data_IF_857403680499
#
_entry.id   IF_857403680499
#
_cell.length_a   1.000
_cell.length_b   1.000
_cell.length_c   1.000
_cell.angle_alpha   90.00
_cell.angle_beta   90.00
_cell.angle_gamma   90.00
#
_symmetry.space_group_name_H-M   'P 1'
#
loop_
_entity.id
_entity.type
_entity.pdbx_description
1 polymer ?
#
# COMPACT_ATOMS: atom_id res chain seq x y z
N UNK A 1 0.60 -35.98 -49.04
CA UNK A 1 1.05 -35.16 -49.89
C UNK A 1 1.26 -33.68 -49.18
N UNK A 2 2.21 -33.38 -48.81
CA UNK A 2 2.69 -31.61 -49.13
C UNK A 2 1.82 -30.51 -48.00
N UNK A 3 2.37 -30.02 -47.32
CA UNK A 3 2.31 -28.85 -46.56
C UNK A 3 2.73 -27.74 -47.95
N UNK A 4 2.71 -26.52 -48.04
CA UNK A 4 2.72 -25.43 -46.77
C UNK A 4 1.99 -24.69 -46.61
N UNK A 5 2.04 -23.60 -45.60
CA UNK A 5 1.83 -21.72 -45.05
C UNK A 5 1.95 -20.71 -46.92
N UNK A 6 1.79 -19.64 -46.29
CA UNK A 6 2.24 -18.95 -46.64
C UNK A 6 1.72 -17.45 -45.59
N UNK A 7 2.73 -16.44 -44.93
CA UNK A 7 2.57 -15.42 -45.03
C UNK A 7 1.93 -14.51 -45.63
N UNK A 8 1.29 -13.22 -44.88
CA UNK A 8 1.84 -11.71 -46.08
C UNK A 8 2.02 -10.87 -44.27
N UNK A 9 2.65 -9.91 -44.01
CA UNK A 9 2.96 -8.41 -43.36
C UNK A 9 2.40 -7.64 -43.88
N UNK A 10 2.66 -6.64 -43.87
CA UNK A 10 2.78 -5.10 -44.41
C UNK A 10 1.03 -4.46 -43.81
N UNK A 11 1.29 -3.35 -43.61
CA UNK A 11 1.66 -1.84 -43.08
C UNK A 11 0.85 -1.04 -42.23
N UNK A 12 1.97 -0.10 -41.52
CA UNK A 12 1.39 0.92 -40.70
C UNK A 12 1.77 1.92 -41.88
N UNK A 13 0.63 3.05 -41.75
CA UNK A 13 0.57 4.61 -42.34
C UNK A 13 -0.04 5.87 -41.52
N UNK A 14 1.34 6.64 -40.92
CA UNK A 14 1.00 7.32 -40.43
C UNK A 14 -0.10 8.65 -41.02
N UNK A 15 -0.60 9.21 -40.55
CA UNK A 15 -1.49 10.18 -41.43
C UNK A 15 -1.26 12.00 -40.56
N UNK A 16 -0.19 12.76 -40.77
CA UNK A 16 -0.29 13.90 -40.65
C UNK A 16 -1.61 15.03 -41.21
N UNK A 17 -2.29 15.53 -41.17
CA UNK A 17 -3.11 16.54 -41.51
C UNK A 17 -2.34 18.22 -40.97
N UNK A 18 -2.04 18.76 -42.31
CA UNK A 18 -2.05 20.18 -42.24
C UNK A 18 -2.76 20.74 -42.96
N UNK A 19 -3.88 22.03 -42.43
CA UNK A 19 -4.38 22.51 -42.41
C UNK A 19 -3.84 24.48 -42.93
N UNK A 20 -3.68 24.61 -44.63
CA UNK A 20 -3.76 25.72 -44.77
C UNK A 20 -4.53 27.08 -44.49
N UNK A 21 -4.02 27.74 -44.64
CA UNK A 21 -4.18 29.48 -44.33
C UNK A 21 -5.28 29.50 -45.58
N UNK A 22 -6.24 30.75 -44.91
CA UNK A 22 -6.96 31.56 -46.05
C UNK A 22 -7.51 33.19 -45.23
N UNK A 23 -6.67 34.23 -46.25
CA UNK A 23 -7.01 35.56 -45.99
C UNK A 23 -7.88 36.16 -46.67
N UNK A 24 -8.36 36.74 -45.96
CA UNK A 24 -9.41 38.22 -46.18
C UNK A 24 -9.05 39.81 -45.76
N UNK A 25 -9.19 40.93 -46.42
CA UNK A 25 -9.05 42.32 -46.35
C UNK A 25 -10.03 43.14 -45.76
N UNK A 26 -10.08 44.12 -44.91
CA UNK A 26 -10.93 44.87 -44.82
C UNK A 26 -10.48 45.82 -44.30
N UNK A 27 -10.64 47.08 -44.33
CA UNK A 27 -10.23 48.39 -44.22
C UNK A 27 -10.95 49.13 -42.76
N UNK A 28 -9.91 49.94 -42.57
CA UNK A 28 -10.40 50.85 -41.02
C UNK A 28 -11.13 51.91 -41.15
N UNK A 29 -11.57 52.14 -40.06
CA UNK A 29 -10.96 53.87 -40.07
C UNK A 29 -10.78 54.42 -38.81
N UNK A 30 -9.78 55.65 -38.80
CA UNK A 30 -9.11 56.44 -37.80
C UNK A 30 -10.07 56.85 -36.53
N UNK A 31 -9.12 56.82 -35.28
CA UNK A 31 -9.69 57.44 -34.14
C UNK A 31 -8.97 57.84 -32.95
N UNK A 32 -8.13 58.68 -32.06
CA UNK A 32 -6.96 59.63 -32.30
C UNK A 32 -6.32 59.07 -30.65
N UNK A 33 -5.03 59.54 -31.03
CA UNK A 33 -3.73 59.85 -30.16
C UNK A 33 -4.19 59.76 -28.97
N UNK A 34 -3.22 58.96 -27.82
CA UNK A 34 -3.11 58.90 -26.85
C UNK A 34 -1.18 59.91 -26.38
N UNK A 35 -1.43 60.47 -25.87
CA UNK A 35 -0.26 61.30 -25.81
C UNK A 35 0.71 60.89 -24.70
N UNK A 36 2.06 59.89 -24.39
CA UNK A 36 2.78 59.45 -23.96
C UNK A 36 3.53 60.82 -23.33
N UNK A 37 3.84 60.92 -22.38
CA UNK A 37 5.00 61.58 -21.77
C UNK A 37 6.04 61.23 -21.39
N UNK A 38 7.03 61.35 -21.51
CA UNK A 38 8.57 60.52 -20.99
C UNK A 38 8.96 61.56 -19.47
N UNK A 39 8.86 60.86 -18.42
CA UNK A 39 9.86 61.16 -16.90
C UNK A 39 9.36 60.01 -16.06
N UNK A 40 10.28 59.61 -15.09
CA UNK A 40 11.30 59.74 -14.92
C UNK A 40 11.90 58.25 -15.07
N UNK A 41 13.57 58.16 -15.20
CA UNK A 41 14.18 57.12 -14.22
C UNK A 41 14.48 57.40 -12.92
N UNK A 42 14.35 56.30 -11.85
CA UNK A 42 14.55 55.57 -11.17
C UNK A 42 15.25 54.66 -11.23
N UNK A 43 16.90 54.85 -10.77
CA UNK A 43 17.81 53.73 -10.40
C UNK A 43 17.63 53.55 -9.09
N UNK A 44 16.52 52.18 -9.06
CA UNK A 44 16.93 51.57 -7.75
C UNK A 44 18.30 50.34 -8.14
N UNK A 45 19.08 50.86 -7.20
CA UNK A 45 20.12 49.63 -7.21
C UNK A 45 19.55 48.12 -6.48
N UNK A 46 19.89 47.41 -7.82
CA UNK A 46 20.20 46.11 -7.39
C UNK A 46 21.00 45.68 -6.89
N UNK A 47 21.02 45.09 -5.41
CA UNK A 47 21.40 44.48 -4.86
C UNK A 47 21.50 42.87 -5.18
N UNK A 48 22.31 42.15 -6.00
CA UNK A 48 22.45 40.90 -6.31
C UNK A 48 22.63 40.36 -5.42
N UNK A 49 21.92 39.67 -4.65
CA UNK A 49 21.67 38.58 -3.17
C UNK A 49 20.99 38.31 -2.61
N UNK A 50 19.46 38.41 -3.89
CA UNK A 50 18.07 37.64 -3.18
C UNK A 50 17.46 37.12 -4.29
N UNK A 51 18.36 36.17 -4.77
CA UNK A 51 17.30 34.77 -5.50
C UNK A 51 18.26 33.24 -5.24
N UNK A 52 17.15 32.57 -5.14
CA UNK A 52 17.12 31.00 -5.01
C UNK A 52 17.69 30.85 -3.37
N UNK A 53 16.33 30.60 -2.52
CA UNK A 53 16.19 29.59 -1.67
C UNK A 53 14.89 28.82 -2.38
N UNK A 54 14.68 27.64 -2.06
CA UNK A 54 13.76 26.45 -2.74
C UNK A 54 12.30 26.79 -1.76
N UNK A 55 11.35 26.81 -2.86
CA UNK A 55 10.11 26.45 -2.87
C UNK A 55 9.96 25.05 -2.12
N UNK A 56 9.20 25.07 -1.04
CA UNK A 56 8.06 23.53 -0.45
C UNK A 56 7.35 23.47 -1.42
N UNK A 57 6.58 21.86 -0.82
CA UNK A 57 5.79 21.75 -1.83
C UNK A 57 4.80 22.73 -2.35
N UNK A 58 4.54 23.26 -3.62
CA UNK A 58 3.35 24.10 -3.48
C UNK A 58 2.06 23.65 -3.53
N UNK A 59 1.69 24.61 -2.48
CA UNK A 59 0.34 24.52 -2.35
C UNK A 59 -0.55 23.89 -1.60
N UNK A 60 -0.54 23.56 -0.44
CA UNK A 60 -1.95 22.80 0.70
C UNK A 60 -2.78 23.54 1.17
N UNK A 61 -3.71 23.40 0.80
CA UNK A 61 -5.20 24.06 0.82
C UNK A 61 -5.81 23.55 2.21
N UNK A 62 -5.91 24.97 2.82
CA UNK A 62 -6.79 24.78 4.55
C UNK A 62 -7.92 23.95 3.74
N UNK A 63 -8.25 22.92 4.52
CA UNK A 63 -8.77 21.73 5.19
C UNK A 63 -8.58 20.13 4.31
N UNK A 64 -6.99 20.16 4.09
CA UNK A 64 -6.78 18.98 3.68
C UNK A 64 -6.31 18.04 4.44
N UNK A 65 -5.90 17.29 4.48
CA UNK A 65 -5.95 16.25 5.46
C UNK A 65 -4.50 15.65 5.17
N UNK A 66 -3.50 16.00 5.68
CA UNK A 66 -1.83 15.41 5.29
C UNK A 66 -1.26 14.31 6.46
N UNK A 67 -0.70 13.53 5.83
CA UNK A 67 0.42 12.07 6.43
C UNK A 67 2.12 12.69 6.85
N UNK A 68 2.15 12.70 7.86
CA UNK A 68 3.82 13.12 8.29
C UNK A 68 4.24 12.21 7.95
N UNK A 69 5.44 12.64 6.84
CA UNK A 69 6.56 11.85 6.44
C UNK A 69 7.89 11.90 6.94
N UNK A 70 7.93 12.63 7.81
CA UNK A 70 9.46 12.23 8.62
C UNK A 70 8.94 11.89 9.83
N UNK A 71 10.44 11.08 10.59
CA UNK A 71 10.12 10.85 11.85
C UNK A 71 9.26 11.20 13.18
N UNK A 72 10.02 12.12 12.81
CA UNK A 72 9.24 13.06 13.87
C UNK A 72 9.53 14.67 13.16
N UNK A 73 8.10 15.02 13.69
CA UNK A 73 7.83 16.71 13.43
C UNK A 73 7.23 17.57 14.18
N UNK A 74 7.47 18.59 15.03
CA UNK A 74 7.20 19.34 15.64
C UNK A 74 5.66 20.90 15.58
N UNK A 75 4.78 20.16 16.91
CA UNK A 75 4.13 21.07 16.49
C UNK A 75 4.48 22.14 17.42
N UNK A 76 4.63 23.47 17.27
CA UNK A 76 4.59 24.81 17.49
C UNK A 76 3.28 26.07 17.90
N UNK A 77 3.61 26.96 19.11
CA UNK A 77 2.65 27.94 19.13
C UNK A 77 2.30 28.83 17.76
N UNK A 78 3.13 28.72 16.78
CA UNK A 78 3.11 30.19 16.01
C UNK A 78 4.02 29.09 15.11
N UNK A 79 3.89 30.11 13.52
CA UNK A 79 5.02 29.17 12.04
C UNK A 79 6.47 29.81 12.48
N UNK A 80 7.33 29.41 13.16
CA UNK A 80 8.74 29.75 13.13
C UNK A 80 9.25 28.67 14.19
N UNK A 81 10.60 28.81 13.80
CA UNK A 81 11.74 27.23 15.07
C UNK A 81 11.60 28.22 16.36
N UNK A 82 10.98 29.69 16.79
CA UNK A 82 10.98 30.12 18.03
C UNK A 82 9.71 30.15 18.73
N UNK A 83 8.80 29.79 17.98
CA UNK A 83 7.64 29.17 18.61
C UNK A 83 8.16 28.33 19.71
N UNK A 84 6.85 27.85 20.39
CA UNK A 84 7.52 27.03 21.41
C UNK A 84 6.54 25.70 21.13
N UNK A 85 7.48 24.53 21.54
CA UNK A 85 6.71 23.29 20.89
C UNK A 85 5.96 22.66 21.81
N UNK A 86 4.63 22.66 21.08
CA UNK A 86 3.59 21.89 22.03
C UNK A 86 3.14 20.46 22.15
N UNK A 87 3.78 19.61 21.10
CA UNK A 87 3.43 18.75 20.71
C UNK A 87 4.25 17.90 19.62
N UNK A 88 4.05 16.95 19.34
CA UNK A 88 5.08 15.75 18.45
C UNK A 88 4.22 15.15 17.61
N UNK A 89 4.29 15.18 16.14
CA UNK A 89 3.55 13.99 14.91
C UNK A 89 4.76 13.10 14.73
N UNK A 90 4.41 11.56 15.00
CA UNK A 90 5.34 10.88 13.90
C UNK A 90 4.98 10.53 12.91
N UNK A 91 5.80 9.88 11.85
CA UNK A 91 5.56 9.50 10.82
C UNK A 91 4.39 8.54 10.31
N UNK A 92 3.49 8.98 9.85
CA UNK A 92 2.10 8.09 9.56
C UNK A 92 1.10 9.00 10.17
N UNK A 93 1.20 9.62 11.72
CA UNK A 93 0.39 10.71 12.12
C UNK A 93 -0.55 11.39 10.51
N UNK A 94 -1.86 12.06 11.21
CA UNK A 94 -2.89 12.02 10.19
C UNK A 94 -2.84 13.59 10.77
N UNK A 95 -2.93 14.74 10.10
CA UNK A 95 -3.24 16.07 11.07
C UNK A 95 -4.41 16.81 9.78
N UNK A 96 -5.29 17.70 10.14
CA UNK A 96 -5.68 18.47 9.56
C UNK A 96 -5.49 19.83 9.26
N UNK A 97 -5.57 19.95 8.11
CA UNK A 97 -5.00 21.63 7.79
C UNK A 97 -5.57 22.73 8.07
N UNK A 98 -5.48 23.22 8.84
CA UNK A 98 -6.73 24.44 9.04
C UNK A 98 -5.77 25.94 9.09
N UNK A 99 -4.35 25.99 8.67
CA UNK A 99 -4.07 27.13 8.26
C UNK A 99 -2.91 27.25 7.84
N UNK A 100 -2.20 28.63 7.01
CA UNK A 100 -1.10 27.83 6.29
C UNK A 100 -1.41 28.55 4.54
N UNK A 101 -0.56 28.68 4.05
CA UNK A 101 0.68 28.39 4.52
C UNK A 101 1.46 29.52 4.61
N UNK A 102 2.18 29.52 5.51
CA UNK A 102 3.35 30.89 5.80
C UNK A 102 4.39 30.46 5.57
N UNK A 103 5.23 31.42 5.11
CA UNK A 103 7.02 31.14 4.70
C UNK A 103 7.50 31.83 6.20
N UNK A 104 8.60 31.00 7.12
CA UNK A 104 9.26 31.76 7.80
C UNK A 104 10.34 30.66 8.20
N UNK A 105 11.27 31.67 8.78
CA UNK A 105 12.79 30.87 8.96
C UNK A 105 13.14 29.53 7.99
N UNK A 106 12.82 30.10 6.40
CA UNK A 106 13.12 29.11 5.91
C UNK A 106 12.41 27.81 5.09
N UNK A 107 11.28 27.96 6.35
CA UNK A 107 10.35 26.74 5.86
C UNK A 107 8.90 27.35 5.32
N UNK A 108 8.14 26.39 4.45
CA UNK A 108 6.85 26.41 4.61
C UNK A 108 6.40 25.72 6.01
N UNK A 109 5.58 26.51 6.50
CA UNK A 109 4.37 26.62 7.83
C UNK A 109 3.26 26.61 8.11
N UNK A 110 2.67 24.91 8.18
CA UNK A 110 1.17 25.20 8.28
C UNK A 110 0.80 24.45 9.67
N UNK A 111 -0.49 25.28 9.97
CA UNK A 111 -1.13 25.16 10.93
C UNK A 111 -2.18 23.86 10.77
N UNK A 112 -1.94 23.40 11.64
CA UNK A 112 -2.75 21.44 11.50
C UNK A 112 -3.34 21.04 12.89
N UNK A 113 -4.65 20.94 12.76
CA UNK A 113 -5.30 19.61 13.90
C UNK A 113 -5.36 18.47 13.79
N UNK A 114 -4.50 17.72 14.41
CA UNK A 114 -4.00 16.37 14.69
C UNK A 114 -3.70 15.72 16.37
N UNK A 115 -3.55 14.46 16.32
CA UNK A 115 -3.49 13.60 17.60
C UNK A 115 -3.17 14.29 18.79
N UNK A 116 -1.92 15.13 18.31
CA UNK A 116 -0.96 16.05 19.58
C UNK A 116 -1.72 17.12 19.84
N UNK A 117 -3.02 17.56 19.35
CA UNK A 117 -3.52 18.50 19.04
C UNK A 117 -2.73 19.61 18.06
N UNK A 118 -3.62 20.85 18.36
CA UNK A 118 -3.51 22.25 17.50
C UNK A 118 -1.68 23.01 17.61
N UNK A 119 -1.49 22.99 16.19
CA UNK A 119 -0.35 23.89 16.39
C UNK A 119 0.41 23.75 14.90
N UNK A 120 1.76 24.44 14.51
CA UNK A 120 1.95 25.01 13.28
C UNK A 120 3.34 23.49 13.00
N UNK A 121 3.36 23.06 12.38
CA UNK A 121 4.65 22.61 11.42
C UNK A 121 5.43 23.16 10.49
N UNK A 122 6.14 22.32 10.25
CA UNK A 122 7.15 22.67 8.68
C UNK A 122 7.17 21.77 7.72
N UNK A 123 6.31 21.96 6.69
CA UNK A 123 6.35 21.25 5.74
C UNK A 123 7.73 20.56 5.09
N UNK A 124 9.02 20.71 5.62
CA UNK A 124 9.89 20.34 5.19
C UNK A 124 10.48 21.09 3.79
N UNK A 125 10.91 20.57 2.86
CA UNK A 125 11.48 21.01 1.39
C UNK A 125 10.82 20.35 0.28
N UNK A 126 11.42 20.35 -0.76
CA UNK A 126 11.09 19.49 -2.08
C UNK A 126 11.72 18.35 -2.62
N UNK A 127 12.67 18.18 -1.55
CA UNK A 127 13.43 16.83 -1.74
C UNK A 127 13.79 16.09 -0.49
N UNK A 128 13.22 17.24 0.66
CA UNK A 128 12.96 15.73 2.01
C UNK A 128 11.46 16.58 2.73
N UNK A 129 10.65 16.14 2.32
CA UNK A 129 8.83 16.33 2.65
C UNK A 129 8.99 15.92 3.65
N UNK A 130 8.28 16.88 5.00
CA UNK A 130 8.20 16.19 6.12
C UNK A 130 6.60 15.88 6.41
N UNK A 131 5.44 16.37 5.68
CA UNK A 131 4.35 16.18 5.62
C UNK A 131 4.23 16.18 4.04
N UNK A 132 3.26 15.07 3.63
CA UNK A 132 2.56 14.77 2.34
C UNK A 132 0.78 14.79 2.41
N UNK A 133 0.30 15.28 1.07
CA UNK A 133 -1.22 15.13 1.24
C UNK A 133 -1.68 13.80 1.55
N UNK A 134 -2.61 13.38 2.06
CA UNK A 134 -3.49 12.12 2.89
C UNK A 134 -3.81 11.41 1.22
N UNK A 135 -3.91 12.16 0.23
CA UNK A 135 -4.36 11.74 -1.29
C UNK A 135 -3.25 11.42 -1.89
N UNK A 136 -1.83 11.92 -2.15
CA UNK A 136 -1.04 11.37 -2.73
C UNK A 136 -0.54 9.87 -1.62
N UNK A 137 0.00 10.09 -0.38
CA UNK A 137 0.14 8.64 0.23
C UNK A 137 -1.06 8.11 -0.26
N UNK A 138 -2.71 7.91 -0.17
CA UNK A 138 -3.43 7.06 -0.83
C UNK A 138 -3.37 6.93 -2.23
N UNK A 139 -2.40 7.85 -2.91
CA UNK A 139 -2.57 7.51 -4.16
C UNK A 139 -1.61 6.44 -5.04
N UNK A 140 -0.24 5.66 -4.09
CA UNK A 140 1.07 5.15 -4.18
C UNK A 140 0.03 3.72 -4.42
N UNK A 141 0.29 3.23 -5.33
CA UNK A 141 -0.29 1.76 -6.15
C UNK A 141 0.77 0.86 -5.49
N UNK A 142 0.23 -0.07 -5.02
CA UNK A 142 0.68 -1.80 -4.99
C UNK A 142 1.75 -2.03 -6.00
N UNK A 143 3.07 -1.94 -6.68
CA UNK A 143 3.62 -2.53 -7.47
C UNK A 143 4.46 -4.23 -7.89
N UNK A 144 4.06 -4.61 -6.16
CA UNK A 144 4.52 -5.67 -5.97
C UNK A 144 3.64 -6.43 -4.79
N UNK A 145 3.08 -7.66 -4.87
CA UNK A 145 2.35 -8.22 -3.57
C UNK A 145 3.04 -9.37 -3.35
N UNK A 146 3.32 -10.18 -2.23
CA UNK A 146 3.36 -11.72 -2.24
C UNK A 146 2.28 -12.43 -1.00
N UNK A 147 2.36 -13.56 -1.21
CA UNK A 147 1.36 -13.79 -0.49
C UNK A 147 1.64 -15.41 -0.21
N UNK A 148 1.34 -15.97 0.75
CA UNK A 148 1.96 -18.07 0.97
C UNK A 148 0.79 -17.90 2.13
N UNK A 149 0.47 -19.65 1.50
CA UNK A 149 0.17 -20.58 2.47
C UNK A 149 1.04 -21.94 2.30
N UNK A 150 0.81 -22.48 4.01
CA UNK A 150 1.78 -23.83 3.76
C UNK A 150 0.42 -24.77 4.92
N UNK A 151 0.48 -26.14 4.52
CA UNK A 151 0.07 -27.06 4.98
C UNK A 151 -1.95 -26.76 4.86
N UNK A 152 -2.43 -25.67 5.91
CA UNK A 152 -3.31 -25.44 6.28
C UNK A 152 -3.30 -23.80 5.97
N UNK A 153 -4.14 -23.22 4.70
CA UNK A 153 -4.40 -21.92 4.43
C UNK A 153 -5.40 -21.32 5.15
N UNK A 154 -5.33 -20.38 6.47
CA UNK A 154 -6.59 -19.70 6.62
C UNK A 154 -7.54 -19.47 5.39
N UNK A 155 -8.64 -19.16 6.23
CA UNK A 155 -9.43 -18.30 4.77
C UNK A 155 -9.36 -17.39 4.41
N UNK A 156 -8.54 -16.64 5.06
CA UNK A 156 -7.83 -15.03 4.22
C UNK A 156 -6.31 -15.27 4.33
N UNK A 157 -5.55 -15.10 3.55
CA UNK A 157 -4.10 -15.26 3.53
C UNK A 157 -3.78 -13.78 3.10
N UNK A 158 -2.72 -12.71 4.32
CA UNK A 158 -2.82 -11.66 3.88
C UNK A 158 -1.71 -11.20 3.08
N UNK A 159 -1.30 -10.70 2.55
CA UNK A 159 0.20 -10.64 1.91
C UNK A 159 1.09 -10.67 3.08
N UNK A 160 2.14 -11.56 2.73
CA UNK A 160 3.81 -11.30 3.72
C UNK A 160 4.86 -9.81 3.33
N UNK A 161 4.65 -9.92 2.10
CA UNK A 161 4.78 -8.10 1.38
C UNK A 161 4.34 -7.34 0.53
N UNK A 162 4.21 -6.78 0.63
CA UNK A 162 3.65 -5.60 -0.18
C UNK A 162 4.64 -4.40 -0.82
N UNK A 163 4.61 -3.93 -2.08
CA UNK A 163 5.31 -3.16 -2.13
C UNK A 163 5.31 -2.09 -2.73
N UNK A 164 5.04 -0.61 -2.52
CA UNK A 164 4.40 0.58 -3.15
C UNK A 164 4.94 1.15 -3.90
N UNK A 165 4.36 2.50 -4.58
CA UNK A 165 5.15 2.99 -5.50
C UNK A 165 6.09 4.19 -5.18
N UNK A 166 5.83 4.67 -4.12
CA UNK A 166 6.24 5.80 -3.19
C UNK A 166 7.76 4.85 -2.49
N UNK A 167 8.02 3.70 -2.71
CA UNK A 167 8.79 2.90 -2.02
C UNK A 167 8.46 2.26 -0.49
N UNK A 168 7.46 2.22 -0.10
CA UNK A 168 6.77 2.15 1.50
C UNK A 168 6.86 0.69 0.74
N UNK A 169 7.43 -0.14 1.99
CA UNK A 169 7.08 -1.85 2.01
C UNK A 169 6.61 -2.01 3.47
N UNK A 170 5.45 -2.75 2.85
CA UNK A 170 4.69 -3.20 4.40
C UNK A 170 4.55 -4.47 4.10
N UNK A 171 5.89 -5.21 5.35
CA UNK A 171 5.78 -6.98 5.62
C UNK A 171 5.29 -7.30 6.75
N UNK A 172 4.84 -8.83 6.81
CA UNK A 172 4.72 -9.47 7.70
C UNK A 172 5.39 -9.44 8.66
N UNK A 173 5.47 -9.33 10.03
CA UNK A 173 6.32 -9.24 10.96
C UNK A 173 6.64 -10.69 11.45
N UNK A 174 8.00 -11.01 12.25
CA UNK A 174 8.08 -11.99 13.26
C UNK A 174 8.08 -13.76 12.06
N UNK A 175 8.50 -14.43 12.07
CA UNK A 175 8.48 -15.89 11.79
C UNK A 175 6.68 -16.37 11.09
N UNK A 176 5.53 -15.69 11.29
CA UNK A 176 4.65 -16.07 11.06
C UNK A 176 3.47 -14.91 11.04
N UNK A 177 2.41 -14.93 10.92
CA UNK A 177 1.27 -13.89 10.66
C UNK A 177 0.90 -13.71 12.08
N UNK A 178 1.18 -14.79 13.29
CA UNK A 178 0.45 -14.78 14.31
C UNK A 178 1.27 -13.56 15.35
N UNK A 179 2.63 -13.67 15.61
CA UNK A 179 3.69 -13.31 16.20
C UNK A 179 4.44 -11.94 15.88
N UNK A 180 4.21 -11.37 15.32
CA UNK A 180 4.83 -10.28 14.93
C UNK A 180 4.49 -8.83 14.53
N UNK A 181 2.85 -8.79 13.95
CA UNK A 181 2.44 -7.53 13.56
C UNK A 181 2.78 -7.80 12.24
N UNK A 182 2.48 -6.37 11.48
CA UNK A 182 2.79 -5.76 10.23
C UNK A 182 3.52 -4.78 10.55
N UNK A 183 4.59 -4.92 9.67
CA UNK A 183 5.84 -3.43 9.93
C UNK A 183 5.90 -2.89 8.41
N UNK A 184 6.27 -1.04 8.88
CA UNK A 184 6.17 -0.90 7.30
C UNK A 184 7.61 0.33 7.74
N UNK A 185 8.29 0.18 5.88
CA UNK A 185 9.08 0.36 5.99
C UNK A 185 9.69 1.71 4.85
N UNK A 186 10.13 2.80 4.60
CA UNK A 186 10.59 3.15 3.57
C UNK A 186 12.08 2.79 2.64
N UNK A 187 12.08 2.83 1.48
CA UNK A 187 13.23 2.51 0.66
C UNK A 187 13.58 4.13 0.54
N UNK A 188 14.72 3.87 0.00
CA UNK A 188 15.80 5.10 -0.66
C UNK A 188 15.06 4.80 -2.53
N UNK A 189 15.47 5.45 -3.07
CA UNK A 189 15.23 5.37 -4.41
C UNK A 189 16.24 4.43 -4.67
N UNK A 190 17.40 4.20 -4.51
CA UNK A 190 18.50 3.10 -5.02
C UNK A 190 17.96 1.46 -4.39
N UNK A 191 17.22 2.27 -3.02
CA UNK A 191 16.68 0.48 -2.57
C UNK A 191 15.70 0.06 -3.29
N UNK A 192 14.41 1.11 -3.64
CA UNK A 192 13.21 0.95 -4.54
C UNK A 192 13.83 0.02 -5.88
N UNK A 193 14.53 1.09 -6.63
CA UNK A 193 15.82 -0.05 -7.76
C UNK A 193 15.59 -1.30 -7.55
N UNK A 194 16.37 -1.75 -6.77
CA UNK A 194 16.71 -3.22 -5.53
C UNK A 194 15.53 -3.88 -5.99
N UNK A 195 14.65 -3.09 -5.31
CA UNK A 195 13.27 -3.94 -4.98
C UNK A 195 12.99 -4.49 -6.04
N UNK A 196 12.63 -3.68 -7.27
CA UNK A 196 11.72 -3.65 -8.44
C UNK A 196 12.72 -4.47 -9.10
N UNK A 197 14.17 -4.69 -9.78
CA UNK A 197 14.94 -5.49 -9.71
C UNK A 197 14.72 -7.12 -9.46
N UNK A 198 14.79 -7.27 -8.03
CA UNK A 198 14.70 -8.45 -7.77
C UNK A 198 13.29 -9.03 -7.81
N UNK A 199 12.20 -8.25 -8.15
CA UNK A 199 10.87 -8.87 -8.17
C UNK A 199 10.50 -8.33 -9.60
N UNK A 200 10.08 -6.95 -9.72
CA UNK A 200 9.13 -7.01 -10.77
C UNK A 200 9.90 -7.33 -12.04
N UNK A 201 11.05 -7.06 -12.24
CA UNK A 201 11.49 -7.06 -13.42
C UNK A 201 12.35 -8.34 -13.72
N UNK A 202 11.91 -9.42 -12.56
CA UNK A 202 12.44 -10.97 -13.23
C UNK A 202 11.66 -11.82 -14.22
N UNK A 203 12.45 -12.11 -15.20
CA UNK A 203 11.66 -12.80 -16.75
C UNK A 203 10.50 -13.73 -16.01
N UNK A 204 10.60 -14.61 -14.91
CA UNK A 204 9.54 -15.20 -14.35
C UNK A 204 8.74 -14.48 -13.84
N UNK A 205 8.44 -13.34 -13.59
CA UNK A 205 7.22 -12.29 -12.79
C UNK A 205 6.23 -11.86 -13.74
N UNK A 206 6.98 -11.69 -15.49
CA UNK A 206 6.85 -10.39 -16.62
C UNK A 206 5.29 -10.84 -16.91
N UNK A 207 4.79 -12.13 -16.62
CA UNK A 207 3.71 -13.09 -17.14
C UNK A 207 2.63 -13.76 -16.25
N UNK A 208 1.45 -13.71 -16.29
CA UNK A 208 0.70 -14.65 -15.48
C UNK A 208 1.22 -16.32 -15.97
N UNK A 209 1.32 -17.10 -14.87
CA UNK A 209 2.02 -18.79 -14.67
C UNK A 209 1.58 -19.66 -13.81
N UNK A 210 1.35 -20.84 -13.87
CA UNK A 210 1.04 -21.26 -12.93
C UNK A 210 2.38 -22.57 -12.80
N UNK A 211 3.25 -22.61 -11.98
CA UNK A 211 4.18 -23.43 -10.98
C UNK A 211 3.85 -24.73 -10.60
N UNK A 212 3.78 -25.91 -10.88
CA UNK A 212 3.62 -27.02 -10.21
C UNK A 212 5.34 -28.29 -10.09
N UNK A 213 5.00 -28.99 -8.92
CA UNK A 213 6.53 -30.08 -9.07
C UNK A 213 5.35 -31.13 -10.13
N UNK A 214 7.05 -31.35 -11.13
CA UNK A 214 6.73 -32.59 -11.88
C UNK A 214 7.16 -33.78 -11.55
N UNK A 215 6.25 -34.34 -11.19
CA UNK A 215 6.74 -36.08 -10.90
C UNK A 215 7.53 -36.44 -12.04
N UNK A 216 8.63 -36.93 -11.61
CA UNK A 216 9.67 -38.25 -12.09
C UNK A 216 9.07 -39.03 -12.87
N UNK A 217 9.17 -39.65 -14.06
CA UNK A 217 8.40 -41.19 -14.56
C UNK A 217 8.84 -42.14 -13.86
N UNK A 218 7.92 -43.16 -13.12
CA UNK A 218 7.99 -43.90 -12.56
C UNK A 218 8.73 -43.78 -11.01
N UNK A 219 9.02 -42.65 -10.11
CA UNK A 219 8.86 -41.99 -9.04
C UNK A 219 8.15 -43.56 -8.56
N UNK A 220 8.25 -43.22 -7.05
CA UNK A 220 7.26 -43.67 -5.92
C UNK A 220 6.28 -42.32 -5.27
N UNK A 221 5.34 -42.54 -4.57
CA UNK A 221 4.66 -41.25 -3.94
C UNK A 221 5.66 -40.63 -3.14
N UNK A 222 5.51 -39.28 -3.12
CA UNK A 222 6.78 -38.36 -2.05
C UNK A 222 6.10 -38.32 -1.26
N UNK A 223 7.00 -38.26 0.04
CA UNK A 223 6.44 -37.94 1.86
C UNK A 223 6.00 -37.15 1.49
N UNK A 224 4.83 -37.31 2.55
CA UNK A 224 3.72 -35.98 2.89
C UNK A 224 4.30 -34.92 4.03
N UNK A 225 5.33 -34.50 3.45
CA UNK A 225 5.82 -33.62 4.54
C UNK A 225 5.28 -31.62 3.79
N UNK A 226 4.01 -31.73 3.39
CA UNK A 226 3.40 -30.71 3.24
C UNK A 226 3.80 -29.58 1.95
N UNK A 227 2.44 -28.75 1.39
CA UNK A 227 2.50 -27.99 0.28
C UNK A 227 3.01 -27.06 0.77
N UNK A 228 3.49 -25.97 0.12
CA UNK A 228 3.55 -24.78 0.32
C UNK A 228 2.91 -23.93 -1.50
N UNK A 229 2.08 -22.98 -1.32
CA UNK A 229 0.97 -22.26 -2.24
C UNK A 229 2.13 -20.51 -2.12
N UNK A 230 2.79 -19.63 -3.18
CA UNK A 230 3.27 -19.04 -2.80
C UNK A 230 2.44 -18.22 -4.28
N UNK A 231 2.17 -16.88 -4.22
CA UNK A 231 1.35 -16.17 -4.84
C UNK A 231 2.33 -14.36 -5.39
N UNK A 232 2.95 -14.11 -6.55
CA UNK A 232 3.25 -13.41 -6.55
C UNK A 232 2.16 -12.42 -7.39
N UNK A 233 2.10 -11.31 -7.38
CA UNK A 233 0.90 -10.15 -8.03
C UNK A 233 1.69 -8.70 -8.19
N UNK A 234 1.11 -8.63 -9.51
CA UNK A 234 2.00 -7.31 -9.78
C UNK A 234 0.66 -6.21 -10.22
N UNK A 235 1.03 -4.96 -10.56
CA UNK A 235 0.24 -3.92 -10.74
C UNK A 235 0.55 -4.49 -11.90
N UNK A 236 0.91 -4.51 -13.00
CA UNK A 236 0.86 -4.45 -14.18
C UNK A 236 -0.42 -5.23 -15.07
N UNK A 237 -1.80 -5.67 -14.10
CA UNK A 237 -2.66 -6.59 -15.27
C UNK A 237 -2.57 -7.89 -15.30
N UNK A 238 -1.04 -8.14 -15.72
CA UNK A 238 -1.03 -9.74 -15.77
C UNK A 238 -1.60 -10.67 -14.90
N UNK A 239 -2.32 -11.27 -14.63
CA UNK A 239 -2.40 -12.28 -13.68
C UNK A 239 -1.36 -12.87 -13.05
N UNK A 240 -1.47 -13.36 -11.72
CA UNK A 240 -0.64 -13.64 -10.60
C UNK A 240 0.23 -15.20 -11.35
N UNK A 241 0.99 -14.90 -10.69
CA UNK A 241 2.39 -16.35 -10.68
C UNK A 241 1.98 -16.78 -9.60
N UNK A 242 1.75 -18.41 -9.92
CA UNK A 242 1.45 -19.19 -8.44
C UNK A 242 2.83 -20.11 -8.91
N UNK A 243 3.04 -21.05 -7.93
CA UNK A 243 3.94 -21.62 -7.15
C UNK A 243 3.70 -22.64 -6.18
N UNK A 244 3.69 -23.98 -6.69
CA UNK A 244 3.56 -24.66 -5.71
C UNK A 244 4.87 -25.47 -4.98
N UNK A 245 5.40 -25.27 -4.38
CA UNK A 245 6.24 -25.75 -3.99
C UNK A 245 6.54 -27.30 -2.20
N UNK A 246 6.81 -28.11 -2.08
CA UNK A 246 7.04 -28.59 -1.30
C UNK A 246 8.24 -28.10 -0.81
N UNK A 247 7.63 -28.52 1.17
CA UNK A 247 8.35 -27.82 2.19
C UNK A 247 9.90 -27.64 2.11
N UNK A 248 10.16 -29.08 1.79
CA UNK A 248 11.27 -29.38 1.38
C UNK A 248 12.06 -29.13 0.13
N UNK A 249 11.99 -28.30 -0.58
CA UNK A 249 11.90 -28.31 -1.89
C UNK A 249 13.74 -27.74 -2.14
N UNK A 250 14.94 -28.25 -2.66
CA UNK A 250 15.83 -28.09 -2.74
C UNK A 250 16.66 -29.00 -1.93
N UNK A 251 15.88 -29.86 -0.98
CA UNK A 251 16.52 -30.84 -0.39
C UNK A 251 17.37 -31.79 -1.61
N UNK A 252 18.15 -32.74 -1.35
CA UNK A 252 18.54 -34.01 -1.73
C UNK A 252 17.76 -35.15 -2.53
N UNK A 253 16.97 -35.63 -1.79
CA UNK A 253 15.71 -36.10 -1.56
C UNK A 253 14.58 -35.88 -2.25
N UNK A 254 13.87 -34.34 -2.68
CA UNK A 254 13.45 -33.69 -3.63
C UNK A 254 13.31 -34.18 -5.50
N UNK A 255 15.00 -34.29 -5.81
CA UNK A 255 15.59 -35.01 -6.78
C UNK A 255 14.71 -36.66 -7.37
N UNK A 256 14.35 -37.20 -6.21
CA UNK A 256 13.87 -38.80 -6.11
C UNK A 256 12.68 -38.87 -7.04
N UNK A 257 11.86 -37.60 -6.43
CA UNK A 257 10.50 -37.60 -6.32
C UNK A 257 10.27 -36.71 -8.21
N UNK A 258 10.83 -35.70 -8.11
CA UNK A 258 10.54 -34.59 -8.64
C UNK A 258 11.60 -34.49 -9.26
N UNK A 259 11.37 -33.47 -11.33
CA UNK A 259 12.37 -33.09 -12.21
C UNK A 259 12.64 -31.84 -11.72
N UNK A 260 14.18 -31.24 -12.52
CA UNK A 260 14.56 -29.98 -11.86
C UNK A 260 13.70 -29.17 -12.72
N UNK A 261 13.26 -27.94 -12.07
CA UNK A 261 12.66 -27.00 -12.17
C UNK A 261 13.29 -25.76 -12.01
N UNK A 262 13.99 -25.12 -12.75
CA UNK A 262 14.91 -23.87 -12.63
C UNK A 262 14.16 -22.58 -12.23
N UNK A 263 12.87 -22.69 -13.00
CA UNK A 263 12.01 -21.07 -12.74
C UNK A 263 11.32 -21.02 -11.22
N UNK A 264 10.76 -22.02 -11.09
CA UNK A 264 10.75 -22.84 -9.50
C UNK A 264 11.50 -22.45 -8.64
N UNK A 265 12.71 -22.77 -9.13
CA UNK A 265 13.70 -23.00 -7.54
C UNK A 265 13.79 -21.12 -7.59
N UNK A 266 13.92 -20.61 -8.92
CA UNK A 266 14.38 -19.08 -8.65
C UNK A 266 13.38 -18.46 -7.72
N UNK A 267 11.87 -18.89 -7.99
CA UNK A 267 10.75 -18.61 -7.61
C UNK A 267 10.82 -18.62 -5.90
N UNK A 268 11.04 -19.70 -5.41
CA UNK A 268 10.72 -20.71 -4.30
C UNK A 268 12.06 -19.47 -3.29
N UNK A 269 13.05 -19.87 -3.74
CA UNK A 269 14.27 -19.03 -3.65
C UNK A 269 13.69 -17.44 -2.87
N UNK A 270 13.16 -16.85 -4.11
CA UNK A 270 12.59 -15.69 -3.54
C UNK A 270 11.64 -15.49 -2.83
N UNK A 271 10.53 -16.17 -3.04
CA UNK A 271 9.76 -16.66 -1.54
C UNK A 271 9.95 -16.49 -0.26
N UNK A 272 10.82 -17.46 -0.07
CA UNK A 272 11.95 -17.56 1.24
C UNK A 272 12.71 -15.95 1.92
N UNK A 273 13.00 -15.73 0.63
CA UNK A 273 13.90 -14.44 1.28
C UNK A 273 12.79 -13.41 1.59
N UNK A 274 11.30 -13.35 0.69
CA UNK A 274 10.21 -12.00 1.25
C UNK A 274 9.22 -12.65 2.49
N UNK A 275 9.46 -14.11 2.90
CA UNK A 275 8.85 -14.34 4.16
C UNK A 275 9.46 -13.80 5.29
N UNK A 276 10.97 -13.73 5.02
CA UNK A 276 11.69 -13.21 5.82
C UNK A 276 11.59 -11.52 5.90
N UNK A 277 10.94 -10.49 5.71
CA UNK A 277 10.83 -9.01 5.27
C UNK A 277 11.44 -8.79 4.32
N UNK A 278 12.28 -9.27 3.21
CA UNK A 278 13.03 -8.72 2.17
C UNK A 278 14.09 -8.59 2.43
N UNK A 279 14.83 -9.63 2.76
CA UNK A 279 16.08 -10.37 3.19
C UNK A 279 17.25 -9.96 2.19
N UNK A 280 16.85 -10.19 1.10
CA UNK A 280 17.56 -9.65 -0.29
C UNK A 280 17.64 -8.30 -0.21
N UNK A 281 17.28 -7.13 0.61
CA UNK A 281 17.43 -5.87 0.48
C UNK A 281 18.79 -5.89 1.65
N UNK A 282 19.93 -4.97 0.91
CA UNK A 282 20.46 -4.94 2.71
C UNK A 282 20.30 -3.76 3.18
N UNK A 283 21.13 -3.32 4.42
CA UNK A 283 21.06 -2.09 4.94
C UNK A 283 20.94 -0.67 4.22
N UNK A 284 21.74 -0.57 3.47
CA UNK A 284 21.71 0.78 2.54
C UNK A 284 19.85 0.89 1.82
N UNK A 285 19.52 0.05 1.43
CA UNK A 285 18.68 0.11 0.82
C UNK A 285 17.25 0.86 1.66
N UNK A 286 17.23 1.37 2.86
CA UNK A 286 15.91 1.67 3.51
C UNK A 286 16.44 3.03 4.44
N UNK A 287 15.54 3.70 4.36
CA UNK A 287 15.47 5.31 4.22
C UNK A 287 15.15 5.38 5.95
N UNK A 288 14.42 4.22 6.66
CA UNK A 288 13.72 4.35 7.58
C UNK A 288 14.11 3.02 8.28
N UNK A 289 13.90 3.31 9.80
CA UNK A 289 13.94 2.02 10.57
C UNK A 289 12.09 1.38 10.21
N UNK A 290 12.24 0.48 10.82
CA UNK A 290 11.13 -0.33 10.93
C UNK A 290 9.86 0.18 12.06
N UNK A 291 8.74 -0.21 11.81
CA UNK A 291 7.73 0.58 12.42
C UNK A 291 6.43 -0.36 12.37
N UNK A 292 5.38 -0.48 13.60
CA UNK A 292 4.47 -1.24 13.31
C UNK A 292 3.44 -0.54 12.20
N UNK A 293 3.14 -1.49 11.37
CA UNK A 293 1.65 -0.58 10.60
C UNK A 293 0.72 -0.31 11.36
N UNK A 294 0.40 0.85 11.00
CA UNK A 294 -1.11 1.37 10.99
C UNK A 294 -2.23 1.50 10.12
N UNK A 295 -3.44 0.87 9.87
CA UNK A 295 -3.89 1.13 9.03
C UNK A 295 -5.28 1.94 9.52
N UNK A 296 -5.37 2.73 8.06
CA UNK A 296 -6.52 3.74 8.02
C UNK A 296 -7.82 2.63 7.90
N UNK A 297 -8.42 2.02 7.65
CA UNK A 297 -9.51 0.65 7.41
C UNK A 297 -9.16 -0.71 7.93
N UNK A 298 -9.85 -1.40 7.91
CA UNK A 298 -9.86 -2.97 8.58
C UNK A 298 -10.96 -3.73 7.79
N UNK A 299 -10.67 -4.57 6.38
CA UNK A 299 -11.40 -5.50 6.55
C UNK A 299 -12.20 -6.15 7.28
N UNK A 300 -13.67 -6.47 7.07
CA UNK A 300 -14.16 -7.12 8.20
C UNK A 300 -14.76 -8.59 7.78
N UNK A 301 -15.05 -9.66 7.92
CA UNK A 301 -15.24 -11.00 7.15
C UNK A 301 -15.66 -11.75 8.53
N UNK A 302 -17.42 -11.92 7.94
CA UNK A 302 -18.19 -12.78 9.07
C UNK A 302 -18.80 -13.87 8.25
N UNK A 303 -19.18 -14.97 8.76
CA UNK A 303 -19.48 -16.07 8.14
C UNK A 303 -20.36 -16.97 9.65
N UNK A 304 -21.38 -17.06 9.46
CA UNK A 304 -22.32 -18.42 10.21
C UNK A 304 -21.96 -19.35 10.34
N UNK A 305 -21.75 -20.19 11.22
CA UNK A 305 -20.83 -21.71 11.10
C UNK A 305 -22.05 -22.22 11.76
N UNK A 306 -21.87 -23.67 10.90
CA UNK A 306 -22.87 -24.78 11.15
C UNK A 306 -22.16 -25.54 12.25
N UNK A 307 -23.06 -25.60 13.31
CA UNK A 307 -22.67 -26.36 14.46
C UNK A 307 -22.94 -26.48 15.85
N UNK A 308 -22.98 -27.52 16.95
CA UNK A 308 -22.74 -26.40 18.19
C UNK A 308 -22.54 -25.65 18.42
N UNK A 309 -23.24 -24.81 19.00
CA UNK A 309 -22.47 -23.40 19.48
C UNK A 309 -21.75 -23.27 20.71
N UNK A 310 -20.16 -23.16 20.72
CA UNK A 310 -19.42 -23.24 21.22
C UNK A 310 -20.16 -22.12 22.55
N UNK A 311 -20.19 -22.84 23.96
CA UNK A 311 -20.72 -22.39 25.04
C UNK A 311 -19.87 -21.35 25.47
N UNK A 312 -18.16 -21.29 25.36
CA UNK A 312 -17.38 -20.76 26.06
C UNK A 312 -17.15 -19.19 25.16
N UNK A 313 -17.96 -19.36 24.10
CA UNK A 313 -17.33 -17.85 23.31
C UNK A 313 -18.11 -16.45 23.57
N UNK A 314 -17.32 -15.26 23.47
CA UNK A 314 -17.88 -14.34 23.78
C UNK A 314 -18.77 -13.77 23.40
N UNK A 315 -19.76 -13.21 24.08
CA UNK A 315 -20.92 -12.94 23.50
C UNK A 315 -21.33 -11.72 23.08
N UNK A 316 -21.86 -11.35 21.83
CA UNK A 316 -22.24 -10.20 21.49
C UNK A 316 -23.02 -10.12 21.51
N UNK A 317 -23.92 -9.21 22.90
CA UNK A 317 -25.55 -8.50 22.98
C UNK A 317 -25.57 -7.56 22.59
N UNK A 318 -24.47 -6.96 21.83
CA UNK A 318 -24.87 -5.72 20.89
C UNK A 318 -23.75 -6.31 20.16
N UNK A 319 -24.00 -6.08 18.33
CA UNK A 319 -23.49 -6.47 17.70
C UNK A 319 -22.54 -4.89 17.43
N UNK A 320 -22.38 -4.02 18.04
CA UNK A 320 -21.69 -2.48 17.94
C UNK A 320 -21.52 -1.97 16.57
N UNK A 321 -20.24 -2.12 16.13
CA UNK A 321 -19.47 -1.74 14.54
C UNK A 321 -20.39 -2.55 13.64
N UNK A 322 -20.38 -3.80 14.07
CA UNK A 322 -21.00 -4.79 12.79
C UNK A 322 -22.61 -4.44 12.86
N UNK A 323 -23.19 -2.99 13.27
CA UNK A 323 -24.37 -2.85 13.20
C UNK A 323 -25.35 -3.08 14.01
N UNK A 324 -26.39 -3.56 13.55
CA UNK A 324 -28.31 -3.76 14.29
C UNK A 324 -28.17 -5.54 14.58
N UNK A 325 -27.76 -5.80 13.33
CA UNK A 325 -26.68 -7.53 13.43
C UNK A 325 -25.98 -7.98 12.72
N UNK A 326 -25.26 -8.77 13.08
CA UNK A 326 -24.32 -9.72 11.57
C UNK A 326 -24.58 -9.81 10.74
N UNK A 327 -25.91 -10.26 10.51
CA UNK A 327 -26.91 -10.72 9.41
C UNK A 327 -27.09 -9.22 8.53
N UNK A 328 -26.94 -7.86 8.82
CA UNK A 328 -27.08 -6.62 8.30
C UNK A 328 -25.82 -5.67 8.32
N UNK A 329 -24.47 -6.75 8.82
CA UNK A 329 -23.10 -6.27 8.28
C UNK A 329 -23.04 -6.25 7.00
N UNK A 330 -22.56 -5.00 6.54
CA UNK A 330 -22.03 -4.58 4.94
C UNK A 330 -22.71 -5.15 4.14
N UNK A 331 -21.72 -5.88 2.82
CA UNK A 331 -22.23 -6.61 1.86
C UNK A 331 -22.01 -8.37 1.55
N UNK A 332 -23.51 -8.77 1.10
CA UNK A 332 -23.44 -10.23 0.94
C UNK A 332 -22.02 -10.42 0.41
N UNK A 333 -21.06 -11.53 0.21
CA UNK A 333 -20.65 -12.60 0.03
C UNK A 333 -20.50 -13.94 -0.23
N UNK A 334 -19.92 -15.03 -0.96
CA UNK A 334 -20.46 -15.94 -1.46
C UNK A 334 -20.57 -17.09 0.34
N UNK A 335 -19.22 -16.64 0.92
CA UNK A 335 -19.44 -17.26 2.19
C UNK A 335 -19.36 -16.12 3.41
N UNK A 336 -20.78 -15.77 3.71
CA UNK A 336 -21.07 -14.55 4.60
C UNK A 336 -21.49 -12.98 4.02
N UNK A 337 -20.87 -12.32 5.03
CA UNK A 337 -20.86 -11.06 4.98
C UNK A 337 -19.21 -10.00 4.66
N UNK A 338 -19.35 -9.02 4.23
CA UNK A 338 -17.91 -8.42 4.32
C UNK A 338 -18.22 -6.60 4.17
N UNK A 339 -17.22 -6.38 4.92
CA UNK A 339 -17.30 -4.73 5.11
C UNK A 339 -16.29 -4.04 5.88
N UNK A 340 -16.42 -3.03 6.10
CA UNK A 340 -14.96 -2.13 6.46
C UNK A 340 -15.15 -1.72 8.18
N UNK A 341 -14.14 -1.10 8.83
CA UNK A 341 -14.18 -0.87 9.82
C UNK A 341 -13.64 0.33 9.89
N UNK A 342 -13.29 1.46 10.57
CA UNK A 342 -12.38 2.14 11.15
C UNK A 342 -11.65 1.85 11.93
N UNK A 343 -10.34 2.23 12.56
CA UNK A 343 -9.73 2.08 13.73
C UNK A 343 -10.41 1.64 14.72
N UNK A 344 -11.06 2.67 15.50
CA UNK A 344 -12.04 2.65 16.41
C UNK A 344 -13.04 2.02 16.75
N UNK A 345 -13.87 1.88 15.47
CA UNK A 345 -14.65 0.44 15.80
C UNK A 345 -13.72 -0.92 15.47
N UNK A 346 -12.60 -1.54 14.70
CA UNK A 346 -11.92 -2.32 15.26
C UNK A 346 -11.51 -2.42 16.17
N UNK A 347 -10.73 -1.48 16.97
CA UNK A 347 -10.64 -1.57 18.21
C UNK A 347 -11.17 -2.02 19.40
N UNK A 348 -13.15 -1.71 18.93
CA UNK A 348 -13.87 -1.91 19.83
C UNK A 348 -14.15 -3.50 19.80
N UNK A 349 -14.32 -3.33 18.78
CA UNK A 349 -14.46 -5.36 17.96
C UNK A 349 -13.06 -6.07 18.99
N UNK A 350 -11.90 -6.02 18.88
CA UNK A 350 -11.00 -6.15 19.45
C UNK A 350 -11.22 -6.18 21.11
N UNK A 351 -11.28 -5.09 21.67
CA UNK A 351 -12.10 -5.67 23.27
C UNK A 351 -13.00 -6.83 23.38
N UNK A 352 -14.12 -6.72 22.46
CA UNK A 352 -14.85 -8.14 22.74
C UNK A 352 -13.88 -9.04 22.52
N UNK A 353 -13.80 -9.44 21.59
CA UNK A 353 -12.43 -10.84 21.36
C UNK A 353 -11.59 -11.25 22.45
N UNK A 354 -10.39 -9.94 22.84
CA UNK A 354 -9.93 -10.19 24.02
C UNK A 354 -10.60 -10.60 25.05
N UNK A 355 -11.97 -9.83 25.50
CA UNK A 355 -12.71 -10.16 26.39
C UNK A 355 -12.49 -11.62 26.45
N UNK A 356 -13.39 -12.05 25.42
CA UNK A 356 -13.30 -13.55 25.55
C UNK A 356 -12.31 -14.08 25.46
N UNK A 357 -10.87 -13.68 25.39
CA UNK A 357 -9.84 -14.70 25.59
C UNK A 357 -9.40 -15.11 23.95
N UNK A 358 -9.57 -14.17 22.97
CA UNK A 358 -9.36 -14.53 21.95
C UNK A 358 -8.46 -13.44 21.24
N UNK A 359 -7.32 -13.57 20.81
CA UNK A 359 -6.07 -12.44 20.42
C UNK A 359 -6.83 -11.69 18.91
N UNK A 360 -6.71 -10.27 19.19
CA UNK A 360 -6.46 -9.48 18.15
C UNK A 360 -5.08 -8.43 18.33
N UNK A 361 -5.24 -8.15 17.09
CA UNK A 361 -3.77 -7.49 16.84
C UNK A 361 -4.84 -6.48 15.71
N UNK A 362 -4.41 -5.25 15.87
CA UNK A 362 -4.40 -3.68 15.48
C UNK A 362 -3.84 -4.13 14.05
N UNK A 363 -2.65 -4.32 14.21
CA UNK A 363 -1.08 -4.37 12.99
C UNK A 363 -1.59 -6.31 12.41
N UNK A 364 -1.93 -7.21 12.71
CA UNK A 364 -2.18 -8.26 12.41
C UNK A 364 -3.64 -8.72 11.79
N UNK A 365 -3.77 -9.81 10.65
CA UNK A 365 -4.74 -10.28 10.57
C UNK A 365 -5.26 -10.74 12.23
N UNK A 366 -6.71 -11.28 12.14
CA UNK A 366 -7.43 -11.74 13.74
C UNK A 366 -8.21 -12.21 13.18
N UNK A 367 -8.50 -13.44 14.06
CA UNK A 367 -9.34 -14.97 13.52
C UNK A 367 -10.33 -14.32 15.04
N UNK A 368 -11.59 -14.14 15.19
CA UNK A 368 -12.38 -14.53 16.35
C UNK A 368 -13.50 -15.23 16.12
N UNK A 369 -14.26 -15.69 17.07
CA UNK A 369 -15.15 -16.70 16.97
C UNK A 369 -16.49 -15.89 18.13
N UNK A 370 -17.74 -15.45 17.92
CA UNK A 370 -18.65 -14.89 18.61
C UNK A 370 -19.98 -15.26 18.56
N UNK A 371 -20.51 -15.10 19.71
CA UNK A 371 -22.11 -16.04 19.96
C UNK A 371 -23.19 -14.37 19.76
N UNK A 372 -24.00 -14.73 19.31
CA UNK A 372 -25.14 -13.94 18.99
C UNK A 372 -26.55 -14.78 19.83
N UNK A 373 -27.77 -14.09 19.49
CA UNK A 373 -29.31 -14.58 19.48
C UNK A 373 -29.51 -15.61 18.52
N UNK A 374 -29.10 -15.63 17.55
CA UNK A 374 -28.84 -16.09 15.86
C UNK A 374 -28.06 -17.92 16.05
N UNK A 375 -27.17 -17.57 16.73
CA UNK A 375 -25.90 -18.64 16.63
C UNK A 375 -24.36 -17.86 17.08
N UNK A 376 -23.23 -18.73 16.46
CA UNK A 376 -22.31 -18.04 16.23
C UNK A 376 -21.45 -18.05 15.00
N UNK A 377 -20.42 -16.69 15.08
CA UNK A 377 -19.92 -17.00 13.90
C UNK A 377 -18.52 -16.67 13.84
N UNK A 378 -17.94 -17.10 12.77
CA UNK A 378 -15.99 -16.56 13.17
C UNK A 378 -16.53 -14.91 12.16
N UNK A 379 -15.23 -14.10 12.82
CA UNK A 379 -14.80 -12.78 12.81
C UNK A 379 -13.79 -12.92 12.46
N UNK A 380 -13.46 -12.71 10.48
CA UNK A 380 -12.06 -12.02 10.42
C UNK A 380 -11.92 -10.92 10.26
N UNK A 381 -10.93 -10.14 10.93
CA UNK A 381 -10.02 -8.60 11.23
C UNK A 381 -9.10 -8.62 10.10
N UNK A 382 -9.05 -7.67 9.46
CA UNK A 382 -7.64 -7.98 8.33
C UNK A 382 -7.40 -5.98 8.65
N UNK A 383 -5.99 -5.80 8.64
CA UNK A 383 -5.83 -4.49 8.46
C UNK A 383 -5.55 -4.42 6.95
N UNK A 384 -5.74 -3.16 6.44
CA UNK A 384 -5.83 -2.77 5.01
C UNK A 384 -3.97 -2.15 4.68
N UNK A 385 -3.41 -2.65 3.65
CA UNK A 385 -2.20 -1.72 2.86
C UNK A 385 -3.26 -0.80 2.43
N UNK A 386 -2.16 0.30 2.29
CA UNK A 386 -2.34 1.81 1.68
C UNK A 386 -3.00 1.83 0.17
N UNK A 387 -2.59 0.98 -0.54
CA UNK A 387 -3.56 0.37 -1.87
C UNK A 387 -5.23 0.45 -1.80
N UNK A 388 -5.78 -0.34 -0.06
CA UNK A 388 -7.30 -0.67 0.24
C UNK A 388 -6.80 -2.25 -0.08
N UNK A 389 -6.06 -3.03 -0.19
CA UNK A 389 -5.69 -4.32 0.07
C UNK A 389 -6.18 -5.27 1.44
N UNK A 390 -6.97 -6.42 1.93
CA UNK A 390 -8.22 -6.59 0.81
C UNK A 390 -9.74 -6.02 0.71
N UNK A 391 -10.05 -5.87 0.30
CA UNK A 391 -11.37 -5.83 -0.22
C UNK A 391 -12.50 -7.36 -0.22
N UNK A 392 -13.44 -6.61 -0.16
CA UNK A 392 -14.44 -7.47 -0.11
C UNK A 392 -14.31 -8.69 -1.33
N UNK A 393 -14.09 -8.02 -2.29
CA UNK A 393 -14.13 -8.94 -4.08
C UNK A 393 -12.70 -9.92 -3.70
N UNK A 394 -11.79 -10.04 -2.75
CA UNK A 394 -10.46 -10.50 -2.68
C UNK A 394 -10.73 -11.90 -2.13
N UNK A 395 -11.76 -11.92 -1.26
CA UNK A 395 -12.32 -13.00 -0.32
C UNK A 395 -12.64 -13.99 -1.31
N UNK A 396 -12.19 -15.54 -1.03
CA UNK A 396 -12.37 -16.58 -1.51
C UNK A 396 -14.03 -17.32 -1.72
N UNK A 397 -14.07 -17.03 -3.31
CA UNK A 397 -15.73 -17.37 -3.35
C UNK A 397 -15.23 -18.97 -3.22
#
# INVERSE_FOLDING_TARGET
MRQPSLLVRILVTATAVTVLTSCSAGTEPVGPTATFMPTASVSASEDPAASQRGAAPTGLAVGTTVQVAADEVRLRTSAGTAGTITGSLVRGDMARVTGGPIESDGYTWYEVDGSAGRGWLAAGDESDPWIVSAADAAAAEALFRFSYGCDVTPPLVPPAFTLMSDGRVVVAGGDGWADGGWQVRQLTDAGLEQALAATLERPELQRSAEYWPERRPGADDPPGHGLCVYRFAAASGSGPVVVTSVSWFGEPEESTYYLPAPERRSLDLLARQLMKGGTFLGAEAWASAAHAYATDSFLVWTWQEVGPTGTDLPVLTETGPLGSSIEVFGEPVERGRCGYLTPEEAASLGAVLTAGGQPFSPSAISYGSVRTDDGWYTVVVSPRTPDGYPTCGDLPQ
#
